data_IF_157729580398
#
_entry.id   IF_157729580398
#
_cell.length_a   1.000
_cell.length_b   1.000
_cell.length_c   1.000
_cell.angle_alpha   90.00
_cell.angle_beta   90.00
_cell.angle_gamma   90.00
#
_symmetry.space_group_name_H-M   'P 1'
#
loop_
_entity.id
_entity.type
_entity.pdbx_description
1 polymer ?
#
# COMPACT_ATOMS: atom_id res chain seq x y z
N UNK A 1 0.20 -33.15 -7.36
CA UNK A 1 0.99 -31.53 -5.88
C UNK A 1 1.57 -30.55 -7.43
N UNK A 2 1.10 -31.32 -8.95
CA UNK A 2 2.66 -30.31 -9.69
C UNK A 2 1.53 -29.17 -10.32
N UNK A 3 0.59 -29.08 -10.64
CA UNK A 3 -0.48 -28.04 -11.10
C UNK A 3 0.10 -26.45 -10.59
N UNK A 4 0.00 -26.09 -9.45
CA UNK A 4 0.55 -24.87 -8.73
C UNK A 4 2.38 -24.69 -9.06
N UNK A 5 3.31 -25.50 -9.45
CA UNK A 5 4.70 -25.24 -9.00
C UNK A 5 4.80 -24.07 -10.32
N UNK A 6 4.30 -23.94 -11.74
CA UNK A 6 3.90 -23.32 -12.33
C UNK A 6 4.11 -21.78 -12.16
N UNK A 7 3.10 -21.38 -10.50
CA UNK A 7 2.79 -20.00 -10.55
C UNK A 7 3.64 -19.74 -9.32
N UNK A 8 3.92 -20.41 -8.07
CA UNK A 8 4.62 -20.20 -7.25
C UNK A 8 6.21 -19.65 -7.74
N UNK A 9 6.41 -18.78 -7.23
CA UNK A 9 8.00 -18.28 -7.11
C UNK A 9 8.79 -19.89 -6.45
N UNK A 10 9.93 -19.77 -7.07
CA UNK A 10 11.12 -20.78 -6.14
C UNK A 10 11.33 -20.78 -4.29
N UNK A 11 11.04 -19.25 -3.86
CA UNK A 11 10.77 -19.30 -2.76
C UNK A 11 10.27 -19.21 -1.97
N UNK A 12 9.10 -19.67 -2.13
CA UNK A 12 7.38 -19.99 -2.26
C UNK A 12 7.47 -21.62 -2.02
N UNK A 13 8.11 -22.11 -2.90
CA UNK A 13 7.99 -24.00 -3.37
C UNK A 13 8.62 -24.51 -1.85
N UNK A 14 9.55 -23.58 -1.18
CA UNK A 14 10.20 -24.41 0.17
C UNK A 14 10.54 -23.14 0.95
N UNK A 15 10.05 -22.19 1.24
CA UNK A 15 9.27 -20.99 2.29
C UNK A 15 8.78 -20.64 2.61
N UNK A 16 8.23 -19.51 3.64
CA UNK A 16 7.33 -19.11 4.09
C UNK A 16 6.69 -18.37 2.76
N UNK A 17 5.08 -18.46 2.08
CA UNK A 17 4.55 -17.63 1.29
C UNK A 17 4.38 -16.16 1.57
N UNK A 18 4.79 -15.34 0.58
CA UNK A 18 4.38 -13.78 1.68
C UNK A 18 2.60 -13.66 2.43
N UNK A 19 2.30 -14.54 1.97
CA UNK A 19 0.39 -15.07 2.32
C UNK A 19 0.31 -14.66 4.14
N UNK A 20 0.55 -15.30 4.54
CA UNK A 20 0.61 -15.25 6.05
C UNK A 20 0.86 -13.64 6.29
N UNK A 21 1.70 -13.00 5.68
CA UNK A 21 2.35 -11.65 6.54
C UNK A 21 1.55 -11.12 6.07
N UNK A 22 0.80 -10.54 4.60
CA UNK A 22 -0.25 -10.38 4.17
C UNK A 22 -1.54 -10.29 4.99
N UNK A 23 -1.98 -11.60 5.65
CA UNK A 23 -3.46 -11.59 6.44
C UNK A 23 -3.45 -10.88 7.24
N UNK A 24 -1.73 -11.36 8.23
CA UNK A 24 -1.59 -10.46 9.26
C UNK A 24 -1.76 -9.22 9.04
N UNK A 25 -0.94 -8.45 8.30
CA UNK A 25 -1.04 -7.14 8.22
C UNK A 25 -2.44 -6.30 7.74
N UNK A 26 -3.55 -6.91 7.22
CA UNK A 26 -4.89 -6.84 6.92
C UNK A 26 -5.37 -6.84 8.51
N UNK A 27 -5.55 -8.40 9.36
CA UNK A 27 -6.05 -8.45 10.67
C UNK A 27 -5.38 -7.38 11.50
N UNK A 28 -4.26 -7.04 11.95
CA UNK A 28 -4.21 -6.31 12.64
C UNK A 28 -4.58 -4.72 12.67
N UNK A 29 -4.62 -4.39 11.27
CA UNK A 29 -5.28 -3.29 10.79
C UNK A 29 -6.49 -2.86 11.03
N UNK A 30 -7.22 -4.24 11.77
CA UNK A 30 -8.65 -4.18 11.40
C UNK A 30 -8.73 -4.25 12.70
N UNK A 31 -7.82 -5.06 13.24
CA UNK A 31 -7.80 -4.46 15.48
C UNK A 31 -7.11 -3.37 15.48
N UNK A 32 -6.32 -2.49 15.22
CA UNK A 32 -5.77 -1.29 15.57
C UNK A 32 -6.53 -0.49 15.35
N UNK A 33 -7.43 -0.42 14.07
CA UNK A 33 -7.93 1.29 13.14
C UNK A 33 -8.82 0.87 13.17
N UNK A 34 -10.03 2.60 12.81
CA UNK A 34 -11.27 2.03 12.54
C UNK A 34 -12.02 1.00 11.19
N UNK A 35 -12.62 0.32 10.88
CA UNK A 35 -12.99 -0.43 10.08
C UNK A 35 -12.69 0.17 8.50
N UNK A 36 -13.13 1.40 8.56
CA UNK A 36 -12.83 2.50 7.09
C UNK A 36 -11.71 2.51 6.90
N UNK A 37 -10.87 2.57 7.42
CA UNK A 37 -9.37 2.82 8.01
C UNK A 37 -8.71 1.65 7.17
N UNK A 38 -8.78 0.42 7.95
CA UNK A 38 -8.51 -0.45 7.77
C UNK A 38 -8.95 -1.23 6.47
N UNK A 39 -10.13 -1.10 6.25
CA UNK A 39 -10.76 -1.58 4.52
C UNK A 39 -10.08 -0.61 3.78
N UNK A 40 -9.94 0.30 3.66
CA UNK A 40 -9.03 1.65 2.75
C UNK A 40 -7.75 1.04 2.40
N UNK A 41 -6.68 1.00 3.73
CA UNK A 41 -5.74 0.38 3.76
C UNK A 41 -5.13 -1.00 2.76
N UNK A 42 -6.57 -2.03 3.07
CA UNK A 42 -6.45 -2.98 2.51
C UNK A 42 -6.44 -2.91 0.63
N UNK A 43 -7.07 -2.29 0.60
CA UNK A 43 -7.51 -1.72 -1.34
C UNK A 43 -6.10 -0.75 -1.67
N UNK A 44 -5.62 -0.27 -0.74
CA UNK A 44 -4.52 0.36 -1.55
C UNK A 44 -3.32 -1.12 -1.45
N UNK A 45 -3.18 -1.62 -0.47
CA UNK A 45 -1.77 -3.07 -0.69
C UNK A 45 -2.84 -3.68 -1.81
N UNK A 46 -3.80 -3.78 -1.73
CA UNK A 46 -4.02 -4.86 -3.20
C UNK A 46 -4.03 -3.81 -4.66
N UNK A 47 -3.53 -2.90 -4.86
CA UNK A 47 -3.96 -1.69 -6.12
C UNK A 47 -2.21 -1.45 -5.92
N UNK A 48 -1.99 -0.89 -5.19
CA UNK A 48 -0.70 0.27 -5.05
C UNK A 48 0.58 -0.91 -5.60
N UNK A 49 0.68 -1.53 -4.47
CA UNK A 49 1.92 -2.94 -4.62
C UNK A 49 1.51 -3.32 -6.07
N UNK A 50 0.46 -4.18 -6.46
CA UNK A 50 0.85 -4.90 -7.78
C UNK A 50 1.88 -3.07 -8.91
N UNK A 51 0.81 -2.44 -8.86
CA UNK A 51 1.14 -1.15 -9.61
C UNK A 51 2.71 -1.07 -9.29
N UNK A 52 3.50 -0.45 -8.18
CA UNK A 52 4.59 0.01 -8.45
C UNK A 52 5.48 -1.18 -8.75
N UNK A 53 4.91 -2.30 -8.87
CA UNK A 53 5.71 -3.17 -8.77
C UNK A 53 5.96 -3.78 -10.53
N UNK A 54 4.79 -3.44 -11.05
CA UNK A 54 4.81 -3.60 -12.58
C UNK A 54 5.15 -2.34 -13.31
N UNK A 55 5.21 -1.22 -12.44
CA UNK A 55 5.68 0.21 -13.32
C UNK A 55 7.13 -0.38 -13.07
N UNK A 56 7.74 -0.44 -11.84
CA UNK A 56 8.82 -0.74 -11.59
C UNK A 56 10.00 -1.60 -12.11
N UNK A 57 9.23 -2.87 -12.76
CA UNK A 57 9.54 -3.68 -13.75
C UNK A 57 9.98 -3.18 -14.88
N UNK A 58 8.60 -2.89 -15.36
CA UNK A 58 8.39 -2.43 -16.45
C UNK A 58 8.90 -1.26 -17.21
N UNK A 59 9.44 -0.27 -16.73
CA UNK A 59 9.62 1.15 -17.18
C UNK A 59 10.79 1.66 -15.69
N UNK A 60 11.11 0.86 -14.57
CA UNK A 60 12.06 1.22 -13.73
C UNK A 60 13.52 1.87 -14.28
N UNK A 61 14.15 2.98 -14.30
CA UNK A 61 15.27 3.41 -14.81
C UNK A 61 15.89 3.70 -13.49
N UNK A 62 15.68 4.18 -12.71
CA UNK A 62 15.98 5.28 -11.77
C UNK A 62 15.74 4.37 -10.27
N UNK A 63 16.78 3.50 -9.99
CA UNK A 63 16.95 2.47 -8.43
C UNK A 63 16.93 3.74 -7.73
N UNK A 64 16.53 3.44 -7.04
CA UNK A 64 16.76 4.18 -5.23
C UNK A 64 16.76 3.24 -4.35
N UNK A 65 16.67 1.91 -4.39
CA UNK A 65 17.26 0.81 -3.21
C UNK A 65 17.13 -0.72 -4.39
N UNK A 66 17.99 -1.54 -4.25
CA UNK A 66 18.49 -2.37 -4.65
C UNK A 66 17.25 -3.40 -5.45
N UNK A 67 16.07 -3.26 -5.10
CA UNK A 67 14.75 -3.94 -5.61
C UNK A 67 14.08 -2.28 -5.90
N UNK A 68 14.44 -1.41 -6.03
CA UNK A 68 12.82 -0.52 -5.47
C UNK A 68 13.56 0.46 -6.80
N UNK A 69 12.50 1.23 -7.38
CA UNK A 69 12.51 2.21 -8.13
C UNK A 69 11.78 3.22 -7.62
N UNK A 70 12.13 4.76 -8.38
CA UNK A 70 11.42 6.01 -8.24
C UNK A 70 10.33 5.74 -8.92
N UNK A 71 10.21 5.17 -10.39
CA UNK A 71 9.01 4.68 -10.87
C UNK A 71 7.68 4.18 -10.56
N UNK A 72 8.70 2.71 -9.99
CA UNK A 72 7.72 2.27 -8.70
C UNK A 72 7.36 3.10 -7.84
N UNK A 73 7.92 3.80 -6.97
CA UNK A 73 7.19 4.56 -5.76
C UNK A 73 6.54 5.87 -6.47
N UNK A 74 6.78 5.64 -7.48
CA UNK A 74 5.73 7.13 -8.05
C UNK A 74 4.28 6.56 -8.66
N UNK A 75 4.44 5.28 -8.78
CA UNK A 75 3.06 4.23 -9.03
C UNK A 75 2.46 4.05 -8.40
N UNK A 76 3.12 4.15 -6.80
CA UNK A 76 2.44 3.75 -5.41
C UNK A 76 1.81 4.80 -5.05
N UNK A 77 2.07 5.75 -5.26
CA UNK A 77 1.75 7.36 -4.77
C UNK A 77 0.65 7.59 -5.74
N UNK A 78 0.74 7.67 -6.93
CA UNK A 78 -0.36 7.86 -7.67
C UNK A 78 -1.49 7.14 -7.73
N UNK A 79 -1.60 6.19 -7.84
CA UNK A 79 -2.42 4.78 -7.27
C UNK A 79 -2.70 4.80 -5.68
N UNK A 80 -2.16 5.53 -5.18
CA UNK A 80 -2.92 5.44 -3.43
C UNK A 80 -3.84 6.69 -3.17
N UNK A 81 -3.18 7.84 -4.03
CA UNK A 81 -3.90 8.82 -4.11
C UNK A 81 -5.78 8.78 -5.19
N UNK A 82 -5.44 8.14 -6.28
CA UNK A 82 -6.67 8.15 -6.50
C UNK A 82 -7.59 7.08 -6.08
N UNK A 83 -7.01 6.08 -5.50
CA UNK A 83 -7.77 5.13 -4.32
C UNK A 83 -8.57 6.03 -3.05
N UNK A 84 -7.54 6.75 -2.56
CA UNK A 84 -7.83 7.60 -0.92
C UNK A 84 -9.05 8.65 -1.86
N UNK A 85 -8.80 9.46 -3.05
CA UNK A 85 -10.20 10.35 -3.31
C UNK A 85 -10.79 9.86 -4.36
N UNK A 86 -11.00 8.78 -4.80
CA UNK A 86 -12.18 8.04 -5.62
C UNK A 86 -12.96 7.34 -4.45
N UNK A 87 -12.11 7.08 -3.45
CA UNK A 87 -13.55 6.56 -1.80
C UNK A 87 -13.67 7.52 -1.19
N UNK A 88 -13.01 8.70 -0.81
CA UNK A 88 -13.50 9.96 -0.11
C UNK A 88 -14.72 10.50 -0.51
N UNK A 89 -14.87 10.34 -2.38
CA UNK A 89 -15.66 11.33 -2.84
C UNK A 89 -17.14 10.60 -2.84
N UNK A 90 -17.08 9.27 -2.55
CA UNK A 90 -18.06 7.84 -2.16
C UNK A 90 -19.25 8.76 -0.91
N UNK A 91 -18.73 8.99 -0.01
CA UNK A 91 -19.11 10.05 0.77
C UNK A 91 -19.22 11.14 1.44
N UNK A 92 -18.20 12.10 0.63
CA UNK A 92 -18.36 13.31 0.71
C UNK A 92 -18.31 14.07 -0.70
N UNK A 93 -18.28 15.58 -0.77
CA UNK A 93 -18.49 16.01 -1.84
C UNK A 93 -16.85 16.70 -2.14
N UNK A 94 -16.24 16.51 -3.36
CA UNK A 94 -15.00 16.84 -3.36
C UNK A 94 -14.57 18.14 -3.30
N UNK A 95 -13.78 18.34 -1.84
CA UNK A 95 -13.34 18.97 -1.12
C UNK A 95 -11.69 19.09 -1.09
N UNK A 96 -11.01 20.57 -0.60
CA UNK A 96 -9.35 20.73 -0.55
C UNK A 96 -9.20 19.73 0.57
N UNK A 97 -9.93 19.63 1.72
CA UNK A 97 -9.66 18.12 2.41
C UNK A 97 -9.43 17.32 2.15
N UNK A 98 -9.97 16.73 1.61
CA UNK A 98 -10.14 15.06 0.76
C UNK A 98 -8.92 15.14 0.10
N UNK A 99 -8.77 16.04 -0.95
CA UNK A 99 -7.50 16.17 -1.99
C UNK A 99 -6.34 16.33 -0.81
N UNK A 100 -6.16 16.89 0.14
CA UNK A 100 -4.76 16.89 1.00
C UNK A 100 -4.75 15.73 1.35
N UNK A 101 -5.96 14.87 2.05
CA UNK A 101 -5.72 13.53 2.86
C UNK A 101 -5.13 12.88 1.80
N UNK A 102 -5.52 12.74 0.82
CA UNK A 102 -4.93 11.67 -0.03
C UNK A 102 -3.49 12.17 -0.68
N UNK A 103 -3.17 13.46 -1.07
CA UNK A 103 -2.05 13.34 -1.27
C UNK A 103 -1.33 13.06 -0.17
N UNK A 104 -1.37 13.53 1.21
CA UNK A 104 -0.26 12.62 2.43
C UNK A 104 -0.09 11.68 2.49
N UNK A 105 -1.79 11.00 2.30
CA UNK A 105 -1.47 9.29 2.27
C UNK A 105 -0.68 8.71 1.04
N UNK A 106 -1.28 9.31 0.13
CA UNK A 106 -0.11 8.92 -1.07
C UNK A 106 1.67 8.87 -1.12
N UNK A 107 2.09 10.35 -0.37
CA UNK A 107 3.13 10.19 0.50
C UNK A 107 3.50 9.87 1.03
N UNK A 108 3.02 9.18 2.13
CA UNK A 108 3.53 8.50 3.31
C UNK A 108 3.04 6.86 2.47
N UNK A 109 2.48 6.74 1.98
CA UNK A 109 2.49 5.38 1.19
C UNK A 109 3.85 4.65 0.36
N UNK A 110 4.15 5.61 -0.09
CA UNK A 110 5.49 5.38 -1.24
C UNK A 110 6.69 5.51 -0.51
N UNK A 111 6.76 6.41 0.55
CA UNK A 111 7.83 6.00 1.59
C UNK A 111 7.73 4.66 2.06
N UNK A 112 6.67 4.79 2.62
CA UNK A 112 6.34 3.28 3.57
C UNK A 112 6.49 2.43 2.28
N UNK A 113 6.12 2.21 1.13
CA UNK A 113 6.81 1.28 0.28
C UNK A 113 8.27 1.05 -0.12
N UNK A 114 9.14 2.00 -0.73
CA UNK A 114 10.29 2.53 -0.59
C UNK A 114 11.27 1.70 0.97
N UNK A 115 10.79 2.22 1.93
CA UNK A 115 11.22 1.12 3.06
C UNK A 115 11.36 0.02 3.45
N UNK A 116 9.96 -0.67 2.59
CA UNK A 116 9.63 -2.11 2.85
C UNK A 116 10.61 -2.99 1.68
N UNK A 117 10.94 -4.35 3.15
CA UNK A 117 11.61 -5.06 2.50
C UNK A 117 10.99 -5.97 2.13
N UNK A 118 11.34 -6.91 1.12
CA UNK A 118 10.72 -8.06 0.56
C UNK A 118 9.62 -9.22 0.78
N UNK A 119 10.33 -9.21 2.05
CA UNK A 119 9.77 -10.12 3.15
C UNK A 119 8.53 -10.07 3.85
N UNK A 120 8.76 -8.53 4.06
CA UNK A 120 7.08 -8.24 5.53
C UNK A 120 6.38 -6.86 4.62
N UNK A 121 6.64 -6.88 3.25
CA UNK A 121 6.20 -5.82 2.18
C UNK A 121 4.65 -5.66 2.49
N UNK A 122 3.78 -6.75 2.13
CA UNK A 122 2.47 -6.20 2.65
C UNK A 122 2.00 -6.17 4.19
N UNK A 123 2.92 -6.61 5.03
CA UNK A 123 2.44 -6.22 6.35
C UNK A 123 2.85 -4.94 6.37
N UNK A 124 3.82 -4.41 6.26
CA UNK A 124 4.42 -3.16 6.52
C UNK A 124 3.18 -1.92 5.67
N UNK A 125 3.23 -2.44 4.65
CA UNK A 125 2.09 -1.42 3.80
C UNK A 125 0.79 -1.38 3.80
N UNK A 126 0.35 -2.67 4.27
CA UNK A 126 -0.86 -2.16 5.15
C UNK A 126 -0.84 -1.50 6.33
N UNK A 127 -0.03 -1.92 7.16
CA UNK A 127 -0.38 -1.20 8.91
C UNK A 127 -0.10 -0.10 8.70
N UNK A 128 1.16 -0.07 8.32
CA UNK A 128 1.79 1.45 8.65
C UNK A 128 1.05 2.43 7.77
N UNK A 129 0.65 2.04 6.66
CA UNK A 129 -0.32 3.20 5.44
C UNK A 129 -1.44 3.58 5.77
N UNK A 130 -2.47 2.44 7.01
CA UNK A 130 -3.21 2.42 8.07
C UNK A 130 -2.87 3.63 8.97
N UNK A 131 -2.00 3.02 9.65
CA UNK A 131 -1.25 3.89 10.62
C UNK A 131 -1.91 5.78 10.66
N UNK A 132 -0.40 5.79 9.14
CA UNK A 132 -0.80 7.47 8.01
C UNK A 132 -1.79 7.76 8.13
N UNK A 133 -2.39 7.03 7.56
CA UNK A 133 -4.49 7.55 7.51
C UNK A 133 -4.93 8.11 8.79
N UNK A 134 -4.85 7.20 9.85
CA UNK A 134 -4.89 7.74 10.80
C UNK A 134 -4.84 8.70 11.89
N UNK A 135 -3.26 8.85 11.54
CA UNK A 135 -3.06 10.13 11.99
C UNK A 135 -3.36 11.32 10.93
N UNK A 136 -2.99 11.48 9.76
CA UNK A 136 -3.55 12.69 9.06
C UNK A 136 -5.21 13.06 9.16
N UNK A 137 -6.12 11.60 9.87
CA UNK A 137 -7.25 12.05 10.08
C UNK A 137 -7.08 13.07 10.73
N UNK A 138 -6.66 12.63 12.15
CA UNK A 138 -7.09 13.12 13.46
C UNK A 138 -6.12 14.81 13.10
N UNK A 139 -5.13 15.10 12.27
CA UNK A 139 -4.83 15.78 12.16
C UNK A 139 -5.33 17.33 11.28
N UNK A 140 -6.35 16.23 10.77
CA UNK A 140 -7.03 16.97 9.15
C UNK A 140 -8.89 17.36 9.93
N UNK A 141 -8.93 16.99 11.38
CA UNK A 141 -10.09 17.19 11.97
C UNK A 141 -9.93 17.96 13.04
N UNK A 142 -8.57 18.37 13.38
CA UNK A 142 -8.06 19.65 14.46
C UNK A 142 -7.97 21.03 13.63
N UNK A 143 -7.87 20.84 12.32
CA UNK A 143 -7.74 22.01 11.33
C UNK A 143 -9.13 22.17 10.42
#
# INVERSE_FOLDING_TARGET
>A
MNACRSVLRDSEVNGFTGTPLFLLGIGLSFLAFDEQIALLATIILSLADPASSFVGIRYGKRKVLEDRTFEGSYACFIMTFLVVATYGMLYFPLSLKIVIFAFFTGVATAFIELLSTKIDDNFTLSFFTASAMALLNILLVLV
#
